data_IF_202225643598
#
_entry.id   IF_202225643598
#
_cell.length_a   1.000
_cell.length_b   1.000
_cell.length_c   1.000
_cell.angle_alpha   90.00
_cell.angle_beta   90.00
_cell.angle_gamma   90.00
#
_symmetry.space_group_name_H-M   'P 1'
#
loop_
_entity.id
_entity.type
_entity.pdbx_description
1 polymer ?
#
# COMPACT_ATOMS: atom_id res chain seq x y z
N UNK A 1 -38.35 -36.07 -22.27
CA UNK A 1 -38.80 -35.07 -21.60
C UNK A 1 -37.74 -34.60 -20.90
N UNK A 2 -37.21 -35.48 -19.92
CA UNK A 2 -35.92 -35.08 -18.95
C UNK A 2 -34.80 -34.86 -19.70
N UNK A 3 -34.56 -35.64 -21.04
CA UNK A 3 -32.95 -35.09 -21.83
C UNK A 3 -33.28 -33.73 -22.51
N UNK A 4 -33.95 -32.95 -22.31
CA UNK A 4 -34.51 -31.07 -22.60
C UNK A 4 -34.59 -30.55 -21.48
N UNK A 5 -34.54 -31.30 -20.49
CA UNK A 5 -34.32 -30.22 -19.01
C UNK A 5 -32.61 -30.36 -18.38
N UNK A 6 -31.41 -31.42 -18.88
CA UNK A 6 -30.32 -31.78 -18.48
C UNK A 6 -29.44 -30.38 -19.59
N UNK A 7 -30.16 -30.24 -20.93
CA UNK A 7 -29.59 -29.65 -21.64
C UNK A 7 -29.26 -28.46 -21.25
N UNK A 8 -30.57 -27.53 -20.93
CA UNK A 8 -31.13 -26.66 -20.35
C UNK A 8 -30.08 -25.95 -19.04
N UNK A 9 -30.15 -26.87 -17.91
CA UNK A 9 -29.21 -26.84 -17.27
C UNK A 9 -27.72 -26.71 -17.66
N UNK A 10 -27.45 -27.23 -18.33
CA UNK A 10 -25.60 -26.90 -19.14
C UNK A 10 -25.50 -26.12 -19.29
N UNK A 11 -26.45 -25.28 -20.38
CA UNK A 11 -26.70 -24.09 -21.04
C UNK A 11 -26.65 -22.35 -19.88
N UNK A 12 -27.44 -22.76 -19.14
CA UNK A 12 -27.69 -22.03 -18.28
C UNK A 12 -26.58 -21.32 -17.09
N UNK A 13 -25.79 -22.50 -16.86
CA UNK A 13 -24.59 -22.37 -16.00
C UNK A 13 -23.35 -21.57 -16.69
N UNK A 14 -23.63 -22.11 -18.14
CA UNK A 14 -22.06 -21.72 -19.06
C UNK A 14 -22.84 -20.26 -19.25
N UNK A 15 -24.25 -19.66 -19.76
CA UNK A 15 -25.05 -18.17 -19.43
C UNK A 15 -24.14 -17.60 -18.40
N UNK A 16 -24.28 -18.23 -17.17
CA UNK A 16 -24.03 -17.21 -15.63
C UNK A 16 -22.73 -17.13 -15.81
N UNK A 17 -22.03 -18.28 -16.17
CA UNK A 17 -20.42 -17.83 -16.16
C UNK A 17 -19.79 -17.05 -16.90
N UNK A 18 -20.40 -16.71 -18.15
CA UNK A 18 -19.71 -15.83 -19.45
C UNK A 18 -20.34 -14.30 -18.85
N UNK A 19 -21.41 -14.26 -17.89
CA UNK A 19 -22.02 -12.53 -17.59
C UNK A 19 -21.28 -12.42 -16.23
N UNK A 20 -20.84 -13.75 -15.01
CA UNK A 20 -19.68 -13.35 -14.71
C UNK A 20 -18.55 -12.60 -15.26
N UNK A 21 -17.99 -13.39 -16.02
CA UNK A 21 -17.03 -13.03 -17.20
C UNK A 21 -17.03 -11.62 -17.42
N UNK A 22 -17.84 -11.58 -18.07
CA UNK A 22 -18.03 -10.38 -18.53
C UNK A 22 -18.38 -8.80 -17.41
N UNK A 23 -19.11 -9.11 -16.36
CA UNK A 23 -19.22 -8.15 -16.27
C UNK A 23 -17.72 -7.93 -15.15
N UNK A 24 -16.94 -8.82 -14.59
CA UNK A 24 -15.74 -8.72 -14.04
C UNK A 24 -14.83 -8.17 -15.12
N UNK A 25 -14.66 -8.53 -16.19
CA UNK A 25 -14.27 -7.45 -17.15
C UNK A 25 -14.66 -6.17 -17.44
N UNK A 26 -16.09 -5.97 -17.62
CA UNK A 26 -17.02 -4.61 -17.51
C UNK A 26 -16.64 -3.88 -16.54
N UNK A 27 -16.09 -3.89 -15.36
CA UNK A 27 -15.62 -3.34 -14.19
C UNK A 27 -14.08 -3.38 -14.24
N UNK A 28 -13.68 -4.00 -14.80
CA UNK A 28 -11.92 -4.00 -15.41
C UNK A 28 -12.15 -3.06 -16.33
N UNK A 29 -12.97 -3.13 -17.42
CA UNK A 29 -13.02 -1.88 -18.48
C UNK A 29 -13.26 -0.28 -17.88
N UNK A 30 -14.42 -0.37 -17.01
CA UNK A 30 -14.56 0.85 -16.37
C UNK A 30 -13.53 1.63 -15.46
N UNK A 31 -12.82 0.30 -14.82
CA UNK A 31 -11.58 0.51 -13.88
C UNK A 31 -10.53 0.67 -14.04
N UNK A 32 -10.18 0.02 -15.61
CA UNK A 32 -8.68 0.19 -16.53
C UNK A 32 -9.40 1.15 -17.89
N UNK A 33 -10.65 2.11 -17.79
CA UNK A 33 -10.94 3.20 -18.70
C UNK A 33 -9.30 4.01 -18.72
N UNK A 34 -8.57 4.20 -19.70
CA UNK A 34 -7.23 4.78 -20.00
C UNK A 34 -7.59 6.31 -20.29
N UNK A 35 -7.04 7.15 -18.63
CA UNK A 35 -6.22 7.99 -18.81
C UNK A 35 -5.16 7.73 -18.24
N UNK A 36 -4.70 7.10 -17.86
CA UNK A 36 -3.25 7.29 -17.76
C UNK A 36 -1.87 5.50 -17.82
N UNK A 37 -3.05 4.06 -18.74
CA UNK A 37 -2.34 2.53 -17.72
C UNK A 37 -1.18 2.78 -18.46
N UNK A 38 -1.08 3.01 -20.35
CA UNK A 38 0.10 2.23 -20.65
C UNK A 38 1.14 2.62 -20.16
N UNK A 39 1.48 3.94 -19.85
CA UNK A 39 3.32 4.03 -18.93
C UNK A 39 3.61 3.46 -17.65
N UNK A 40 2.93 2.48 -17.19
CA UNK A 40 3.53 1.37 -15.99
C UNK A 40 3.21 0.54 -15.98
N UNK A 41 3.06 -0.60 -17.05
CA UNK A 41 3.35 -1.89 -16.88
C UNK A 41 4.84 -2.76 -17.53
N UNK A 42 5.71 -1.59 -17.84
CA UNK A 42 7.41 -2.76 -17.97
C UNK A 42 7.89 -2.42 -17.17
N UNK A 43 8.20 -2.00 -15.82
CA UNK A 43 8.12 -2.83 -14.55
C UNK A 43 8.28 -3.38 -13.62
N UNK A 44 8.34 -4.27 -13.59
CA UNK A 44 8.92 -5.66 -12.98
C UNK A 44 7.90 -5.18 -11.65
N UNK A 45 6.97 -6.37 -12.08
CA UNK A 45 5.88 -6.73 -10.84
C UNK A 45 6.96 -8.08 -10.39
N UNK A 46 7.57 -7.88 -9.93
CA UNK A 46 8.38 -8.36 -8.28
C UNK A 46 7.40 -8.44 -7.02
N UNK A 47 6.45 -9.83 -7.35
CA UNK A 47 5.82 -10.66 -6.28
C UNK A 47 6.58 -10.20 -4.92
N UNK A 48 6.68 -9.32 -4.15
CA UNK A 48 7.61 -8.91 -2.88
C UNK A 48 7.24 -10.13 -1.98
N UNK A 49 8.10 -11.32 -1.35
CA UNK A 49 7.42 -12.20 -0.28
C UNK A 49 7.44 -11.34 0.84
N UNK A 50 6.76 -10.08 0.97
CA UNK A 50 6.41 -9.35 2.43
C UNK A 50 5.37 -10.09 3.30
N UNK A 51 4.88 -10.89 2.83
CA UNK A 51 4.02 -12.04 3.82
C UNK A 51 4.69 -12.26 4.77
N UNK A 52 6.00 -12.60 4.55
CA UNK A 52 7.10 -13.13 5.80
C UNK A 52 8.75 -12.63 6.34
N UNK A 53 8.37 -11.52 5.45
CA UNK A 53 9.69 -10.48 6.03
C UNK A 53 9.09 -9.67 7.69
N UNK A 54 10.39 -8.95 8.19
CA UNK A 54 9.34 -9.00 9.38
C UNK A 54 9.00 -7.65 9.16
N UNK A 55 7.90 -7.61 9.65
CA UNK A 55 7.26 -6.11 9.15
C UNK A 55 7.72 -4.93 9.36
N UNK A 56 7.45 -3.85 8.55
CA UNK A 56 8.54 -2.51 8.61
C UNK A 56 8.26 -1.79 9.44
N UNK A 57 7.29 -1.99 10.04
CA UNK A 57 6.74 -1.58 11.46
C UNK A 57 7.48 -1.66 12.54
N UNK A 58 8.14 -3.75 12.55
CA UNK A 58 8.98 -3.92 13.37
C UNK A 58 10.24 -3.46 13.18
N UNK A 59 10.51 -3.59 11.86
CA UNK A 59 12.01 -2.37 11.61
C UNK A 59 11.84 -1.73 12.45
N UNK A 60 11.10 -0.43 12.23
CA UNK A 60 11.05 0.95 12.15
C UNK A 60 10.67 1.05 13.77
N UNK A 61 10.06 0.11 14.91
CA UNK A 61 10.78 0.08 16.26
C UNK A 61 11.96 -0.28 16.46
N UNK A 62 12.17 -0.68 16.03
CA UNK A 62 13.81 -1.59 16.38
C UNK A 62 14.62 -0.07 15.99
N UNK A 63 14.33 0.20 14.65
CA UNK A 63 14.68 2.37 14.62
C UNK A 63 15.20 2.94 15.84
N UNK A 64 13.37 3.01 16.25
CA UNK A 64 13.52 4.18 17.10
C UNK A 64 13.73 3.53 18.41
N UNK A 65 13.98 2.19 19.29
CA UNK A 65 14.67 1.96 19.88
C UNK A 65 16.35 2.08 20.16
N UNK A 66 16.61 2.36 18.65
CA UNK A 66 17.97 2.46 18.86
C UNK A 66 18.31 3.69 18.46
N UNK A 67 17.58 4.80 18.38
CA UNK A 67 17.93 6.51 18.32
C UNK A 67 17.53 6.64 20.09
N UNK A 68 17.18 5.81 20.69
CA UNK A 68 16.77 6.12 22.09
C UNK A 68 17.99 5.90 23.08
N UNK A 69 18.42 4.54 22.83
CA UNK A 69 19.78 3.89 23.88
C UNK A 69 21.01 3.87 22.90
N UNK A 70 21.01 4.32 21.76
CA UNK A 70 22.34 4.82 20.84
C UNK A 70 22.99 2.69 21.04
N UNK A 71 22.29 2.23 21.15
CA UNK A 71 23.27 0.63 21.39
C UNK A 71 22.49 -0.61 20.13
N UNK A 72 22.95 -1.32 20.06
CA UNK A 72 22.97 -2.13 19.65
C UNK A 72 22.77 -2.61 17.61
N UNK A 73 22.80 -3.55 16.96
CA UNK A 73 22.39 -2.94 15.65
C UNK A 73 21.90 -2.60 14.82
N UNK A 74 22.21 -1.46 13.68
CA UNK A 74 21.70 -0.89 12.75
C UNK A 74 20.52 -1.22 12.23
N UNK A 75 19.20 -1.03 12.23
CA UNK A 75 18.00 -1.35 11.88
C UNK A 75 18.28 -1.35 10.12
N UNK A 76 17.43 -2.10 9.41
CA UNK A 76 17.99 -1.65 7.58
C UNK A 76 15.93 -1.18 7.90
N UNK A 77 15.79 -0.04 8.18
CA UNK A 77 14.54 1.10 8.04
C UNK A 77 14.16 1.74 6.92
N UNK A 78 13.33 1.58 5.48
CA UNK A 78 13.79 2.65 4.63
C UNK A 78 14.80 3.22 4.75
N UNK A 79 15.30 4.60 4.04
CA UNK A 79 16.23 5.58 3.57
C UNK A 79 16.56 5.94 5.62
N UNK A 80 16.05 5.57 6.25
CA UNK A 80 17.07 6.20 7.55
C UNK A 80 17.89 5.04 8.15
N UNK A 81 18.23 4.20 7.66
CA UNK A 81 18.69 3.16 8.08
C UNK A 81 20.31 3.65 7.19
N UNK A 82 20.03 4.29 5.56
CA UNK A 82 21.20 4.98 5.19
C UNK A 82 21.54 6.59 6.00
N UNK A 83 20.76 7.10 5.81
CA UNK A 83 20.73 8.38 6.33
C UNK A 83 21.57 8.38 7.86
N UNK A 84 21.02 7.42 8.24
CA UNK A 84 21.88 7.31 9.75
C UNK A 84 22.98 6.66 9.92
N UNK A 85 23.53 6.13 9.14
CA UNK A 85 24.82 5.66 8.89
C UNK A 85 25.94 6.41 8.13
N UNK A 86 25.05 7.18 7.14
CA UNK A 86 25.70 8.58 6.71
C UNK A 86 26.17 9.64 7.63
N UNK A 87 24.88 9.82 8.50
CA UNK A 87 25.21 10.70 9.50
C UNK A 87 25.94 10.51 10.78
N UNK A 88 25.95 9.09 11.09
CA UNK A 88 27.44 8.90 12.03
C UNK A 88 28.58 8.94 11.21
N UNK A 89 29.19 8.54 9.84
CA UNK A 89 30.37 8.78 9.41
C UNK A 89 30.78 10.56 9.58
N UNK A 90 29.85 11.23 8.99
CA UNK A 90 30.10 12.64 9.39
C UNK A 90 30.24 13.47 10.43
N UNK A 91 29.36 12.68 11.66
CA UNK A 91 29.90 13.34 12.70
C UNK A 91 31.30 12.75 12.84
N UNK A 92 31.52 11.51 12.91
CA UNK A 92 33.06 11.39 13.14
C UNK A 92 33.84 12.07 12.48
N UNK A 93 33.68 12.46 11.19
CA UNK A 93 34.83 13.42 10.44
C UNK A 93 34.67 14.68 10.37
N UNK A 94 33.69 15.53 11.59
CA UNK A 94 33.33 17.14 11.02
C UNK A 94 32.92 17.46 13.08
N UNK A 95 33.30 16.18 13.82
CA UNK A 95 33.30 16.46 15.15
C UNK A 95 31.92 17.39 15.43
N UNK A 96 30.53 17.73 14.99
CA UNK A 96 29.19 17.85 14.92
C UNK A 96 28.66 16.70 16.37
N UNK A 97 27.72 17.66 17.13
CA UNK A 97 26.99 16.59 18.12
C UNK A 97 26.18 15.80 17.04
N UNK A 98 25.97 14.45 17.50
CA UNK A 98 24.71 13.91 16.59
C UNK A 98 23.63 13.88 17.36
N UNK A 99 23.58 14.36 18.50
CA UNK A 99 21.99 14.76 18.84
C UNK A 99 21.24 15.74 18.54
N UNK A 100 21.90 17.03 17.95
CA UNK A 100 20.96 17.80 17.03
C UNK A 100 20.40 17.12 15.78
N UNK A 101 21.27 16.54 14.83
CA UNK A 101 20.50 15.95 13.90
C UNK A 101 19.67 14.73 14.52
N UNK A 102 20.13 13.38 15.28
CA UNK A 102 18.94 13.05 15.80
C UNK A 102 17.61 13.05 16.19
N UNK A 103 17.78 14.35 16.92
CA UNK A 103 16.32 15.01 17.83
C UNK A 103 15.46 15.60 16.24
N UNK A 104 16.01 16.29 15.26
CA UNK A 104 15.20 16.51 13.85
C UNK A 104 14.71 14.83 13.37
N UNK A 105 15.58 13.66 13.55
CA UNK A 105 14.60 12.89 12.73
C UNK A 105 13.62 12.21 13.86
N UNK A 106 13.63 11.98 15.02
CA UNK A 106 13.17 10.97 15.96
C UNK A 106 11.28 11.49 15.51
N UNK A 107 11.22 12.81 15.27
CA UNK A 107 9.72 13.39 14.98
C UNK A 107 9.33 12.33 13.74
N UNK A 108 10.12 13.10 12.71
CA UNK A 108 9.49 12.25 11.47
C UNK A 108 9.93 10.48 11.66
N UNK A 109 10.46 9.75 12.31
CA UNK A 109 10.73 8.59 11.95
C UNK A 109 9.52 7.77 12.83
N UNK A 110 8.77 8.40 13.78
CA UNK A 110 7.70 8.06 14.53
C UNK A 110 6.12 8.18 13.51
N UNK A 111 6.27 9.05 13.01
CA UNK A 111 4.88 9.53 12.30
C UNK A 111 4.91 7.91 11.07
N UNK A 112 6.00 8.50 10.21
CA UNK A 112 6.53 7.24 9.22
C UNK A 112 6.25 6.05 9.86
N UNK A 113 6.33 5.55 11.21
CA UNK A 113 5.74 4.30 11.82
C UNK A 113 4.75 4.26 12.14
N UNK A 114 4.10 5.19 12.35
CA UNK A 114 2.56 5.38 12.62
C UNK A 114 2.22 4.87 11.19
N UNK A 115 2.00 5.52 10.66
CA UNK A 115 1.44 5.60 8.90
C UNK A 115 1.70 3.98 8.46
N UNK A 116 3.03 3.42 8.99
CA UNK A 116 3.26 2.01 8.31
C UNK A 116 2.29 1.43 9.11
N UNK A 117 2.03 1.77 10.29
CA UNK A 117 0.97 0.83 11.47
C UNK A 117 0.03 1.05 11.07
N UNK A 118 -0.78 1.81 10.28
CA UNK A 118 -2.20 2.66 9.86
C UNK A 118 -2.33 1.37 8.64
N UNK A 119 -1.13 1.83 7.93
CA UNK A 119 -1.40 1.24 6.41
C UNK A 119 -1.65 -0.42 6.27
N UNK A 120 -0.81 -1.19 7.28
CA UNK A 120 -1.03 -2.46 7.91
C UNK A 120 -2.45 -2.98 8.27
N UNK A 121 -2.93 -2.00 9.23
CA UNK A 121 -4.23 -1.95 10.17
C UNK A 121 -5.39 -2.17 9.24
N UNK A 122 -5.33 -1.66 7.70
CA UNK A 122 -6.25 -1.43 6.44
C UNK A 122 -5.91 -2.60 5.68
N UNK A 123 -5.32 -2.96 5.41
CA UNK A 123 -4.78 -4.50 5.08
C UNK A 123 -5.47 -5.41 5.97
N UNK A 124 -4.70 -5.79 7.01
CA UNK A 124 -5.40 -6.63 7.80
C UNK A 124 -6.66 -6.73 8.05
N UNK A 125 -7.19 -5.32 8.20
CA UNK A 125 -9.23 -5.33 8.10
C UNK A 125 -9.47 -6.02 6.86
N UNK A 126 -9.27 -5.79 6.29
CA UNK A 126 -9.59 -6.08 4.95
C UNK A 126 -9.48 -8.13 4.82
N UNK A 127 -8.53 -8.08 4.82
CA UNK A 127 -8.14 -9.98 4.81
C UNK A 127 -9.05 -10.75 6.26
N UNK A 128 -8.91 -9.95 7.27
CA UNK A 128 -9.57 -10.88 8.26
C UNK A 128 -11.15 -10.75 7.74
N UNK A 129 -12.45 -9.52 7.20
CA UNK A 129 -13.50 -9.29 6.78
C UNK A 129 -13.46 -10.77 5.64
N UNK A 130 -12.34 -10.92 4.65
CA UNK A 130 -12.52 -12.00 3.90
C UNK A 130 -12.93 -13.10 3.80
N UNK A 131 -11.57 -13.69 5.15
CA UNK A 131 -11.71 -14.28 5.70
C UNK A 131 -12.57 -15.32 6.80
N UNK A 132 -13.34 -14.06 7.13
CA UNK A 132 -14.32 -14.06 7.88
C UNK A 132 -16.00 -14.76 7.00
N UNK A 133 -15.85 -13.98 5.65
CA UNK A 133 -16.85 -14.38 4.83
C UNK A 133 -16.42 -15.54 4.31
N UNK A 134 -15.37 -16.19 3.63
CA UNK A 134 -14.94 -17.49 3.47
C UNK A 134 -15.42 -18.23 4.16
N UNK A 135 -14.97 -18.07 5.56
CA UNK A 135 -15.69 -19.42 7.19
C UNK A 135 -16.90 -19.38 7.13
N UNK A 136 -17.97 -18.36 6.89
CA UNK A 136 -19.26 -18.77 6.85
C UNK A 136 -19.52 -19.10 5.79
N UNK A 137 -19.06 -18.80 4.14
CA UNK A 137 -19.75 -19.54 2.80
C UNK A 137 -19.54 -21.39 3.48
N UNK A 138 -18.01 -21.30 3.88
CA UNK A 138 -17.59 -22.69 4.14
C UNK A 138 -18.64 -23.40 5.31
N UNK A 139 -18.37 -22.93 6.28
CA UNK A 139 -19.49 -23.37 7.12
C UNK A 139 -20.61 -23.86 6.61
N UNK A 140 -21.63 -22.76 6.15
CA UNK A 140 -22.96 -23.05 5.45
C UNK A 140 -22.93 -24.43 4.85
N UNK A 141 -22.14 -24.32 3.32
CA UNK A 141 -21.67 -25.36 2.43
C UNK A 141 -21.64 -27.03 3.68
N UNK A 142 -20.67 -26.92 4.25
CA UNK A 142 -20.84 -28.26 5.23
C UNK A 142 -21.89 -28.21 5.79
N UNK A 143 -22.65 -27.48 6.59
CA UNK A 143 -23.80 -27.42 7.45
C UNK A 143 -25.24 -28.25 6.59
N UNK A 144 -25.12 -27.72 5.39
CA UNK A 144 -26.28 -27.83 4.45
C UNK A 144 -26.57 -29.32 3.47
N UNK A 145 -24.99 -29.57 2.78
CA UNK A 145 -24.72 -30.57 2.55
C UNK A 145 -24.55 -31.61 3.73
N UNK A 146 -24.99 -31.72 5.03
CA UNK A 146 -25.07 -32.40 5.96
C UNK A 146 -26.42 -32.76 6.42
N UNK A 147 -26.97 -31.90 6.67
CA UNK A 147 -28.42 -31.81 6.48
C UNK A 147 -29.04 -32.44 5.43
N UNK A 148 -28.60 -32.13 4.28
CA UNK A 148 -28.97 -32.96 2.84
C UNK A 148 -28.47 -34.62 2.58
N UNK A 149 -27.71 -35.23 3.30
CA UNK A 149 -27.36 -36.13 3.12
C UNK A 149 -26.31 -36.47 2.02
N UNK A 150 -25.81 -35.37 1.82
CA UNK A 150 -25.26 -35.53 0.48
C UNK A 150 -23.36 -35.56 0.19
N UNK A 151 -22.89 -36.18 -0.93
CA UNK A 151 -21.51 -36.10 -0.80
C UNK A 151 -20.97 -34.53 -1.48
N UNK A 152 -19.51 -34.29 -1.41
CA UNK A 152 -18.77 -33.44 -1.41
C UNK A 152 -18.57 -33.70 -3.23
N UNK A 153 -18.77 -32.72 -4.15
CA UNK A 153 -18.42 -32.65 -5.39
C UNK A 153 -17.13 -32.14 -4.95
N UNK A 154 -16.25 -32.59 -5.19
CA UNK A 154 -14.72 -31.50 -5.31
C UNK A 154 -14.59 -30.63 -6.37
N UNK A 155 -15.20 -30.86 -7.90
CA UNK A 155 -14.45 -29.98 -8.74
C UNK A 155 -15.45 -28.67 -7.90
N UNK A 156 -16.88 -28.68 -7.29
CA UNK A 156 -17.44 -27.10 -6.95
C UNK A 156 -16.88 -26.42 -5.92
N UNK A 157 -16.49 -27.42 -5.10
CA UNK A 157 -15.37 -27.12 -3.46
C UNK A 157 -14.11 -26.13 -4.35
N UNK A 158 -13.45 -26.87 -5.52
CA UNK A 158 -12.12 -25.94 -6.12
C UNK A 158 -12.24 -24.77 -6.56
N UNK A 159 -13.66 -24.57 -6.88
CA UNK A 159 -14.17 -23.76 -7.69
C UNK A 159 -14.18 -22.83 -6.77
N UNK A 160 -15.24 -23.06 -5.83
CA UNK A 160 -14.96 -21.90 -4.44
C UNK A 160 -14.02 -21.75 -3.86
N UNK A 161 -13.56 -22.17 -3.36
CA UNK A 161 -11.81 -22.09 -3.09
C UNK A 161 -11.00 -21.11 -4.02
N UNK A 162 -10.77 -21.46 -5.24
CA UNK A 162 -9.98 -20.27 -6.33
C UNK A 162 -11.06 -19.26 -6.36
N UNK A 163 -12.64 -19.21 -6.77
CA UNK A 163 -12.64 -17.64 -6.71
C UNK A 163 -12.67 -16.65 -5.83
N UNK A 164 -12.60 -17.40 -4.31
CA UNK A 164 -12.37 -16.56 -2.90
C UNK A 164 -10.89 -16.40 -3.04
N UNK A 165 -10.05 -16.98 -3.18
CA UNK A 165 -8.34 -16.74 -3.02
C UNK A 165 -7.76 -15.85 -4.12
N UNK A 166 -8.76 -15.85 -5.56
CA UNK A 166 -8.78 -15.01 -6.58
C UNK A 166 -9.33 -13.47 -5.86
N UNK A 167 -10.04 -13.69 -5.14
CA UNK A 167 -10.40 -12.23 -4.64
C UNK A 167 -9.40 -11.19 -3.39
N UNK A 168 -8.89 -12.62 -2.83
CA UNK A 168 -7.58 -11.83 -1.75
C UNK A 168 -6.78 -11.44 -2.41
N UNK A 169 -6.08 -12.39 -3.53
CA UNK A 169 -5.18 -12.02 -4.79
C UNK A 169 -5.28 -10.57 -4.74
N UNK A 170 -6.07 -10.63 -5.54
CA UNK A 170 -6.66 -9.25 -6.48
C UNK A 170 -6.59 -7.80 -5.55
N UNK A 171 -7.28 -8.27 -3.80
CA UNK A 171 -7.37 -7.00 -3.27
C UNK A 171 -6.13 -6.83 -2.86
N UNK A 172 -5.00 -8.06 -2.98
CA UNK A 172 -3.47 -7.36 -2.52
C UNK A 172 -2.63 -6.53 -3.63
N UNK A 173 -3.15 -6.81 -4.68
CA UNK A 173 -2.28 -6.25 -6.23
C UNK A 173 -3.05 -5.13 -6.00
N UNK A 174 -4.35 -4.51 -6.17
CA UNK A 174 -5.12 -3.76 -5.95
C UNK A 174 -4.18 -2.40 -5.02
N UNK A 175 -4.52 -2.56 -3.87
CA UNK A 175 -3.61 -2.29 -2.75
C UNK A 175 -2.17 -1.57 -2.90
N UNK A 176 -1.24 -2.39 -3.51
CA UNK A 176 -0.58 -2.09 -4.18
C UNK A 176 -0.42 -0.84 -5.23
N UNK A 177 -1.14 -1.08 -6.15
CA UNK A 177 -1.55 -0.12 -7.42
C UNK A 177 -2.17 1.06 -6.69
N UNK A 178 -3.04 1.50 -6.02
CA UNK A 178 -3.64 2.80 -5.46
C UNK A 178 -2.50 3.15 -5.00
N UNK A 179 -1.83 2.56 -3.96
CA UNK A 179 -1.00 2.95 -2.74
C UNK A 179 0.37 3.90 -3.77
N UNK A 180 0.71 2.74 -4.87
CA UNK A 180 1.68 3.57 -5.50
C UNK A 180 1.43 4.95 -6.35
N UNK A 181 0.61 4.41 -6.68
CA UNK A 181 -0.34 5.80 -7.34
C UNK A 181 -0.56 6.84 -6.67
N UNK A 182 -1.48 7.26 -5.45
CA UNK A 182 -1.87 7.80 -4.35
C UNK A 182 -0.07 8.25 -4.08
N UNK A 183 0.34 7.46 -3.28
CA UNK A 183 1.99 8.29 -2.41
C UNK A 183 3.00 8.70 -3.48
N UNK A 184 2.43 8.62 -4.67
CA UNK A 184 3.92 9.33 -6.00
C UNK A 184 4.39 10.33 -5.21
N UNK A 185 6.26 10.46 -5.51
CA UNK A 185 6.51 11.22 -4.98
C UNK A 185 6.57 12.03 -3.40
N UNK A 186 5.47 11.18 -2.54
CA UNK A 186 5.91 11.83 -0.86
C UNK A 186 7.06 11.21 -0.51
N UNK A 187 7.11 9.84 -0.49
CA UNK A 187 8.59 9.29 -0.42
C UNK A 187 9.95 9.94 -0.50
N UNK A 188 10.04 10.75 -2.08
CA UNK A 188 11.40 11.02 -2.62
C UNK A 188 10.89 13.02 -1.79
N UNK A 189 9.98 13.24 -1.43
CA UNK A 189 10.16 14.98 -0.96
C UNK A 189 10.13 14.63 0.74
N UNK A 190 9.62 13.86 1.15
CA UNK A 190 9.92 13.56 2.57
C UNK A 190 11.62 13.10 2.79
N UNK A 191 12.08 11.95 2.09
CA UNK A 191 13.48 11.80 2.40
C UNK A 191 14.29 12.60 2.05
N UNK A 192 14.12 13.69 1.17
CA UNK A 192 15.03 14.90 0.64
C UNK A 192 15.00 15.80 1.85
N UNK A 193 13.33 16.43 2.53
CA UNK A 193 13.53 17.43 3.06
C UNK A 193 14.24 16.89 4.32
N UNK A 194 13.78 15.53 4.93
CA UNK A 194 14.22 15.24 6.58
C UNK A 194 16.01 14.57 6.50
N UNK A 195 16.61 14.31 4.96
CA UNK A 195 18.16 14.25 5.22
C UNK A 195 18.35 15.61 4.62
N UNK A 196 18.05 16.79 4.45
CA UNK A 196 18.53 18.20 4.05
C UNK A 196 18.85 18.68 6.48
N UNK A 197 17.16 18.08 6.68
CA UNK A 197 17.26 19.18 7.68
C UNK A 197 18.39 18.39 8.96
N UNK A 198 18.13 17.37 8.45
CA UNK A 198 19.36 16.47 9.68
C UNK A 198 20.73 16.78 9.37
N UNK A 199 21.02 17.22 8.21
CA UNK A 199 22.83 17.60 7.28
C UNK A 199 23.03 19.11 7.94
N UNK A 200 21.50 19.84 8.31
CA UNK A 200 22.51 21.78 8.24
C UNK A 200 23.03 22.22 9.84
N UNK A 201 22.77 20.99 10.89
CA UNK A 201 23.83 21.57 11.76
C UNK A 201 25.43 20.70 11.41
N UNK A 202 25.87 20.11 10.36
CA UNK A 202 26.75 19.73 10.46
C UNK A 202 27.62 20.87 9.50
N UNK A 203 28.78 21.00 9.69
CA UNK A 203 29.97 22.03 9.14
C UNK A 203 30.28 21.51 7.64
N UNK A 204 29.40 20.85 6.76
CA UNK A 204 29.33 20.79 5.55
C UNK A 204 29.11 21.66 4.46
N UNK A 205 29.91 22.02 3.57
CA UNK A 205 29.18 22.84 2.72
C UNK A 205 27.81 23.23 2.21
N UNK A 206 27.04 24.41 1.64
CA UNK A 206 26.14 24.24 0.88
C UNK A 206 25.62 22.84 -0.28
N UNK A 207 26.50 22.51 -0.94
CA UNK A 207 26.83 22.13 -2.17
C UNK A 207 26.53 20.83 -1.93
N UNK A 208 27.21 20.01 -0.65
CA UNK A 208 27.49 18.68 -0.35
C UNK A 208 25.92 18.33 1.00
N UNK A 209 25.67 18.97 1.55
CA UNK A 209 24.34 19.03 2.38
C UNK A 209 23.41 18.90 1.10
N UNK A 210 23.00 19.66 -0.01
CA UNK A 210 22.38 19.02 -0.97
C UNK A 210 22.42 17.93 -1.57
N UNK A 211 23.54 17.83 -2.12
CA UNK A 211 23.97 16.32 -3.15
C UNK A 211 23.85 15.52 -2.10
N UNK A 212 24.34 15.48 -1.04
CA UNK A 212 24.03 14.56 0.26
C UNK A 212 22.66 13.89 0.63
N UNK A 213 21.88 14.95 0.68
CA UNK A 213 19.91 14.73 1.10
C UNK A 213 19.06 14.38 0.04
N UNK A 214 19.90 14.49 -1.50
CA UNK A 214 19.02 13.84 -2.83
C UNK A 214 17.69 14.73 -2.46
N UNK A 215 17.72 15.87 -2.05
CA UNK A 215 16.69 16.59 -2.54
C UNK A 215 16.29 17.27 -3.58
N UNK A 216 17.61 17.24 -4.71
CA UNK A 216 17.68 16.74 -6.19
C UNK A 216 16.59 16.50 -7.28
N UNK A 217 16.93 14.73 -6.13
CA UNK A 217 15.94 13.89 -7.07
C UNK A 217 14.62 14.40 -7.24
N UNK A 218 13.97 14.82 -5.47
CA UNK A 218 12.39 15.22 -5.43
C UNK A 218 12.32 16.91 -6.33
N UNK A 219 13.34 17.56 -6.22
CA UNK A 219 12.96 18.67 -7.58
C UNK A 219 12.64 18.40 -8.71
N UNK A 220 13.94 17.23 -9.13
CA UNK A 220 13.80 16.65 -10.81
C UNK A 220 12.34 16.03 -11.03
N UNK A 221 11.70 15.72 -9.77
CA UNK A 221 10.47 14.35 -10.15
C UNK A 221 9.40 15.34 -10.76
N UNK A 222 9.39 14.51 -11.69
CA UNK A 222 8.04 14.72 -12.88
C UNK A 222 6.41 14.09 -12.59
N UNK A 223 5.39 14.68 -12.21
CA UNK A 223 4.13 14.10 -11.98
C UNK A 223 3.67 14.30 -10.71
N UNK A 224 3.79 15.31 -9.85
CA UNK A 224 3.89 15.59 -8.79
C UNK A 224 2.18 15.80 -8.65
N UNK A 225 1.37 15.68 -7.09
CA UNK A 225 0.57 15.85 -6.68
C UNK A 225 0.64 17.77 -6.69
N UNK A 226 -0.64 18.44 -6.90
CA UNK A 226 -0.73 19.71 -6.79
C UNK A 226 0.14 20.20 -5.13
N UNK A 227 -0.63 19.41 -4.11
CA UNK A 227 0.12 19.40 -2.94
C UNK A 227 1.54 19.76 -3.02
N UNK A 228 1.95 18.59 -3.59
CA UNK A 228 3.89 18.35 -3.72
C UNK A 228 4.58 19.18 -4.41
N UNK A 229 3.70 19.61 -5.50
CA UNK A 229 4.15 20.86 -6.45
C UNK A 229 3.96 22.26 -5.43
N UNK A 230 3.07 22.25 -4.62
CA UNK A 230 3.44 23.88 -4.07
C UNK A 230 4.96 23.77 -3.07
N UNK A 231 4.78 22.58 -2.60
CA UNK A 231 6.32 22.41 -1.52
C UNK A 231 7.39 22.63 -1.74
N UNK A 232 7.29 22.05 -3.74
CA UNK A 232 8.82 22.11 -4.48
C UNK A 232 9.28 23.25 -5.15
N UNK A 233 7.81 24.30 -5.30
CA UNK A 233 8.17 25.69 -5.53
C UNK A 233 8.50 26.48 -4.24
N UNK A 234 8.28 26.41 -2.99
CA UNK A 234 8.63 27.05 -1.90
C UNK A 234 10.22 26.09 -1.89
N UNK A 235 10.27 25.10 -1.63
CA UNK A 235 11.56 24.71 -1.31
C UNK A 235 12.61 25.10 -2.42
N UNK A 236 12.47 25.38 -3.53
CA UNK A 236 13.08 25.99 -4.66
C UNK A 236 13.42 27.06 -4.23
N UNK A 237 12.90 28.22 -4.23
CA UNK A 237 12.59 29.63 -3.82
C UNK A 237 13.66 29.67 -2.19
N UNK A 238 13.65 29.16 -1.67
CA UNK A 238 13.77 28.63 -0.05
C UNK A 238 15.63 28.31 -0.35
N UNK A 239 15.62 27.62 -0.93
CA UNK A 239 17.28 26.85 -1.99
C UNK A 239 17.83 27.68 -2.08
N UNK A 240 17.22 29.01 -3.32
CA UNK A 240 17.95 29.76 -4.03
C UNK A 240 18.13 31.04 -2.67
N UNK A 241 17.34 31.41 -2.13
CA UNK A 241 17.25 32.56 -1.25
C UNK A 241 18.63 32.21 -0.12
N UNK A 242 18.75 31.00 0.21
CA UNK A 242 19.75 30.52 0.91
C UNK A 242 20.90 30.63 0.31
N UNK A 243 21.33 29.92 -0.57
CA UNK A 243 22.36 30.56 -1.67
C UNK A 243 23.14 31.64 -2.04
N UNK A 244 21.64 32.25 -2.28
CA UNK A 244 22.04 33.86 -2.79
C UNK A 244 22.24 34.79 -1.26
N UNK A 245 21.28 34.63 -0.45
CA UNK A 245 21.30 35.45 0.92
C UNK A 245 21.43 35.42 2.36
N UNK A 246 21.64 34.03 2.02
CA UNK A 246 22.57 33.23 3.30
C UNK A 246 21.15 33.11 4.22
N UNK A 247 19.37 33.30 4.09
CA UNK A 247 18.63 33.10 4.77
C UNK A 247 18.39 31.81 5.45
N UNK A 248 18.02 31.94 6.57
CA UNK A 248 17.85 30.53 7.29
C UNK A 248 16.95 30.00 6.89
N UNK A 249 17.89 28.70 7.00
CA UNK A 249 16.53 27.00 5.40
C UNK A 249 15.48 26.45 6.84
N UNK A 250 16.33 26.74 8.20
CA UNK A 250 15.88 25.65 9.03
C UNK A 250 14.09 25.72 9.67
N UNK A 251 13.87 27.03 9.36
CA UNK A 251 12.53 27.17 9.44
C UNK A 251 11.22 26.82 8.13
N UNK A 252 12.12 27.09 7.28
CA UNK A 252 11.26 26.94 6.15
C UNK A 252 10.66 25.35 5.58
N UNK A 253 12.24 24.41 6.20
CA UNK A 253 12.41 22.86 6.53
C UNK A 253 11.27 22.65 7.00
N UNK A 254 11.39 23.36 8.00
CA UNK A 254 10.19 22.80 9.21
C UNK A 254 8.68 22.89 9.08
N UNK A 255 8.34 23.92 8.14
CA UNK A 255 7.24 24.60 7.76
C UNK A 255 6.61 23.62 6.39
N UNK A 256 7.82 23.26 5.30
CA UNK A 256 7.66 22.50 4.44
C UNK A 256 7.39 21.00 4.61
N UNK A 257 8.39 20.67 5.57
CA UNK A 257 7.84 19.35 6.39
C UNK A 257 6.46 18.73 6.91
N UNK A 258 6.00 19.64 7.53
CA UNK A 258 4.50 19.66 8.25
C UNK A 258 3.58 19.61 6.97
N UNK A 259 3.61 20.81 5.63
CA UNK A 259 3.06 20.77 4.72
C UNK A 259 2.61 19.54 3.89
N UNK A 260 4.18 18.70 3.99
CA UNK A 260 4.36 17.48 3.33
C UNK A 260 3.72 16.48 3.74
N UNK A 261 3.67 16.40 5.18
CA UNK A 261 2.65 15.63 6.18
C UNK A 261 1.23 16.15 5.89
N UNK A 262 1.00 17.09 6.71
CA UNK A 262 -0.10 17.12 6.18
C UNK A 262 -1.08 16.55 4.76
N UNK A 263 -0.58 16.72 3.54
CA UNK A 263 -0.45 16.40 2.62
C UNK A 263 -0.95 15.31 1.98
N UNK A 264 0.44 14.19 3.14
CA UNK A 264 0.34 12.72 3.06
C UNK A 264 -0.92 12.25 4.13
N UNK A 265 -1.05 12.89 5.18
CA UNK A 265 -2.48 12.30 6.20
C UNK A 265 -3.47 12.46 4.77
N UNK A 266 -3.70 13.18 4.30
CA UNK A 266 -4.76 13.97 3.38
C UNK A 266 -4.89 12.61 1.96
N UNK A 267 -4.03 12.38 1.37
CA UNK A 267 -3.63 10.93 1.01
C UNK A 267 -3.57 9.84 1.39
N UNK A 268 -3.89 9.86 2.91
CA UNK A 268 -3.89 8.33 3.62
C UNK A 268 -5.67 8.11 3.75
N UNK A 269 -6.24 8.99 4.30
CA UNK A 269 -7.70 9.28 4.11
C UNK A 269 -8.00 8.88 3.00
N UNK A 270 -7.74 9.46 1.86
CA UNK A 270 -8.42 9.08 0.48
C UNK A 270 -8.10 8.02 0.14
N UNK A 271 -6.86 7.20 0.41
CA UNK A 271 -6.61 5.28 0.22
C UNK A 271 -7.40 4.78 1.28
N UNK A 272 -7.49 5.33 2.42
CA UNK A 272 -8.83 4.39 3.31
C UNK A 272 -10.09 4.55 2.88
N UNK A 273 -10.43 5.15 2.32
CA UNK A 273 -12.43 5.41 1.80
C UNK A 273 -11.93 4.55 -0.23
N UNK A 274 -11.28 4.59 -0.78
CA UNK A 274 -10.97 3.80 -1.77
C UNK A 274 -10.77 2.58 -1.59
N UNK A 275 -9.99 1.84 -0.51
CA UNK A 275 -9.69 0.55 -0.04
C UNK A 275 -11.01 0.04 0.75
N UNK A 276 -11.78 0.65 1.41
CA UNK A 276 -12.78 0.36 1.94
C UNK A 276 -14.04 0.50 0.54
N UNK A 277 -14.08 0.94 -0.30
CA UNK A 277 -14.64 0.68 -1.66
C UNK A 277 -14.18 -0.04 -2.04
N UNK A 278 -12.82 -0.84 -2.07
CA UNK A 278 -12.37 -1.88 -3.08
C UNK A 278 -12.82 -3.46 -1.75
N UNK A 279 -12.81 -3.30 -0.94
CA UNK A 279 -13.37 -4.25 0.20
C UNK A 279 -14.50 -4.67 -0.19
N UNK A 280 -15.41 -3.62 -0.43
CA UNK A 280 -16.81 -4.09 -0.64
C UNK A 280 -16.98 -4.73 -2.33
N UNK A 281 -16.21 -4.25 -3.17
CA UNK A 281 -17.17 -4.48 -4.64
C UNK A 281 -16.12 -6.09 -4.28
N UNK A 282 -15.00 -6.46 -3.87
CA UNK A 282 -14.21 -7.62 -3.76
C UNK A 282 -15.51 -8.76 -2.88
N UNK A 283 -15.63 -8.26 -1.71
CA UNK A 283 -16.44 -9.06 -0.90
C UNK A 283 -17.65 -9.53 -1.98
N UNK A 284 -18.70 -8.34 -2.69
CA UNK A 284 -19.92 -8.47 -3.28
C UNK A 284 -19.46 -9.08 -4.57
N UNK A 285 -18.19 -9.04 -5.40
CA UNK A 285 -17.85 -9.89 -6.68
C UNK A 285 -17.06 -11.95 -6.38
N UNK A 286 -16.50 -11.45 -5.49
CA UNK A 286 -16.27 -12.68 -5.10
C UNK A 286 -16.46 -13.49 -3.97
N UNK A 287 -16.80 -13.33 -2.95
CA UNK A 287 -17.40 -13.86 -1.84
C UNK A 287 -18.78 -14.01 -2.01
N UNK A 288 -19.76 -13.01 -2.27
CA UNK A 288 -20.78 -12.89 -2.53
C UNK A 288 -21.85 -14.04 -3.59
N UNK A 289 -21.19 -14.06 -4.81
CA UNK A 289 -20.70 -14.64 -5.88
C UNK A 289 -20.29 -16.44 -5.39
N UNK A 290 -19.44 -16.80 -4.29
CA UNK A 290 -19.17 -17.80 -4.52
C UNK A 290 -20.31 -18.72 -3.54
N UNK A 291 -21.12 -17.93 -2.32
CA UNK A 291 -21.72 -18.55 -2.03
C UNK A 291 -23.38 -18.42 -2.64
N UNK A 292 -23.68 -17.40 -3.56
CA UNK A 292 -25.23 -17.67 -4.65
C UNK A 292 -24.61 -18.99 -5.28
N UNK A 293 -23.31 -19.37 -5.93
CA UNK A 293 -23.04 -20.44 -6.87
C UNK A 293 -23.05 -21.91 -5.57
N UNK A 294 -22.93 -21.61 -4.57
CA UNK A 294 -23.47 -22.82 -3.36
C UNK A 294 -24.91 -23.22 -3.58
N UNK A 295 -25.34 -22.01 -3.51
CA UNK A 295 -26.95 -22.06 -3.08
C UNK A 295 -27.43 -22.61 -4.20
N UNK A 296 -27.22 -22.19 -5.48
CA UNK A 296 -27.64 -22.69 -6.79
C UNK A 296 -27.35 -24.17 -6.89
N UNK A 297 -25.74 -24.30 -6.69
CA UNK A 297 -25.85 -25.96 -6.46
C UNK A 297 -26.83 -26.83 -5.54
N UNK A 298 -27.40 -26.33 -4.46
CA UNK A 298 -28.18 -26.71 -3.56
C UNK A 298 -29.47 -26.89 -4.07
N UNK A 299 -29.72 -26.35 -4.73
CA UNK A 299 -31.35 -25.96 -5.03
C UNK A 299 -31.52 -26.38 -6.49
N UNK A 300 -31.04 -26.61 -7.74
CA UNK A 300 -30.32 -27.80 -8.57
C UNK A 300 -30.83 -28.97 -8.12
N UNK A 301 -30.04 -29.57 -6.84
CA UNK A 301 -29.86 -30.60 -6.43
C UNK A 301 -31.31 -31.34 -6.22
N UNK A 302 -31.86 -30.12 -5.22
CA UNK A 302 -33.37 -30.47 -5.31
C UNK A 302 -34.64 -30.98 -6.35
N UNK A 303 -34.05 -30.54 -7.93
CA UNK A 303 -34.70 -30.60 -8.96
C UNK A 303 -34.37 -31.84 -9.81
N UNK A 304 -33.55 -32.41 -9.40
CA UNK A 304 -33.21 -33.46 -10.31
C UNK A 304 -33.66 -34.88 -9.40
N UNK A 305 -33.63 -34.89 -9.00
CA UNK A 305 -34.58 -36.08 -8.34
C UNK A 305 -35.97 -36.12 -8.69
#
# INVERSE_FOLDING_TARGET
MLKLGVSFAISSLEVLMTIVILFVLFLALIWFSPLSWWSLSSEHFKFSSSLFSPSLVRRGKLAWLWIQSGEGEWPNYKFYGDLLRELQRLTKLYGATPKASLERIKRPLLQDIRFETKMREIRLSGIAQFMAMALMTWSFMVLSRLILGREFDATFLILIATLQASGIALYLGLENIVKKKIFNGYDCAYEGVVALQALLPLGLSLKEKRDKSGIDHFLAKKDLSVDLERVRRQLQIALTQWKEFGRPLEQVLADNLDDIRFAQEMAQERLIKRMNGLKFLIAALFFLSAYLLDLLGLVNSFFIE
#
